data_IF_127309424138
#
_entry.id   IF_127309424138
#
_cell.length_a   1.000
_cell.length_b   1.000
_cell.length_c   1.000
_cell.angle_alpha   90.00
_cell.angle_beta   90.00
_cell.angle_gamma   90.00
#
_symmetry.space_group_name_H-M   'P 1'
#
loop_
_entity.id
_entity.type
_entity.pdbx_description
1 polymer ?
#
# COMPACT_ATOMS: atom_id res chain seq x y z
N UNK A 1 6.92 -0.56 32.48
CA UNK A 1 7.33 -1.04 31.30
C UNK A 1 7.04 -0.33 29.90
N UNK A 2 8.01 -0.28 29.48
CA UNK A 2 8.60 1.03 28.67
C UNK A 2 7.82 0.94 27.21
N UNK A 3 6.92 2.04 26.79
CA UNK A 3 5.87 1.85 25.58
C UNK A 3 6.89 2.10 24.27
N UNK A 4 6.21 0.69 23.69
CA UNK A 4 7.36 0.61 22.52
C UNK A 4 6.34 1.32 21.23
N UNK A 5 7.09 1.50 20.08
CA UNK A 5 6.18 1.84 18.76
C UNK A 5 4.96 0.95 18.60
N UNK A 6 5.26 -0.58 18.66
CA UNK A 6 4.46 -1.75 18.58
C UNK A 6 3.04 -1.58 19.62
N UNK A 7 3.06 -1.01 20.67
CA UNK A 7 2.16 -0.96 21.47
C UNK A 7 1.19 0.54 21.49
N UNK A 8 2.02 1.44 20.42
CA UNK A 8 0.58 2.36 20.04
C UNK A 8 0.28 1.69 18.27
N UNK A 9 0.92 1.08 17.94
CA UNK A 9 0.15 0.54 16.61
C UNK A 9 -1.00 -0.62 17.05
N UNK A 10 -0.65 -1.67 17.92
CA UNK A 10 -1.53 -2.53 18.91
C UNK A 10 -2.62 -1.76 19.42
N UNK A 11 -2.97 -0.56 19.52
CA UNK A 11 -3.36 -0.14 20.44
C UNK A 11 -4.05 1.32 19.65
N UNK A 12 -3.72 2.36 18.86
CA UNK A 12 -4.11 2.80 17.91
C UNK A 12 -4.77 2.66 16.39
N UNK A 13 -3.71 1.64 15.92
CA UNK A 13 -3.93 1.92 14.49
C UNK A 13 -4.55 0.45 13.91
N UNK A 14 -4.53 -0.24 14.76
CA UNK A 14 -4.61 -1.89 14.38
C UNK A 14 -5.95 -2.07 13.78
N UNK A 15 -6.74 -1.69 15.14
CA UNK A 15 -8.22 -2.35 15.34
C UNK A 15 -8.79 -1.38 14.43
N UNK A 16 -8.06 -0.47 13.60
CA UNK A 16 -8.80 0.54 12.58
C UNK A 16 -8.98 0.72 10.84
N UNK A 17 -7.53 -0.30 10.67
CA UNK A 17 -6.90 -0.31 9.62
C UNK A 17 -7.95 -1.97 9.33
N UNK A 18 -7.96 -1.89 8.00
CA UNK A 18 -8.92 -2.62 6.97
C UNK A 18 -7.93 -3.18 5.87
N UNK A 19 -8.06 -4.46 4.96
CA UNK A 19 -7.67 -4.33 4.02
C UNK A 19 -8.27 -3.38 2.78
N UNK A 20 -9.47 -3.14 2.49
CA UNK A 20 -10.16 -2.44 2.13
C UNK A 20 -11.30 -1.69 2.84
N UNK A 21 -11.46 -0.11 2.33
CA UNK A 21 -12.42 0.55 2.19
C UNK A 21 -12.92 1.46 1.17
N UNK A 22 -14.51 1.28 1.01
CA UNK A 22 -15.06 2.42 -0.13
C UNK A 22 -15.09 3.34 0.06
N UNK A 23 -15.17 4.66 -0.08
CA UNK A 23 -15.73 5.92 0.16
C UNK A 23 -14.69 6.50 1.06
N UNK A 24 -13.27 5.82 1.12
CA UNK A 24 -12.75 6.64 2.15
C UNK A 24 -11.19 6.63 1.70
N UNK A 25 -10.69 8.41 2.13
CA UNK A 25 -9.07 8.33 1.71
C UNK A 25 -8.16 8.33 2.59
N UNK A 26 -7.26 7.56 3.03
CA UNK A 26 -6.33 6.75 3.93
C UNK A 26 -5.10 7.85 3.45
N UNK A 27 -5.04 9.12 2.78
CA UNK A 27 -4.01 9.79 2.46
C UNK A 27 -2.82 9.38 1.28
N UNK A 28 -2.76 8.36 0.99
CA UNK A 28 -2.12 7.74 -0.39
C UNK A 28 -1.57 8.35 -1.28
N UNK A 29 -0.87 8.93 -0.90
CA UNK A 29 -0.10 9.95 -1.84
C UNK A 29 1.41 9.80 -2.44
N UNK A 30 1.78 8.65 -2.10
CA UNK A 30 3.33 8.36 -2.73
C UNK A 30 3.27 8.41 -3.54
N UNK A 31 4.36 6.90 -4.36
CA UNK A 31 4.21 6.42 -5.98
C UNK A 31 3.04 6.52 -6.38
N UNK A 32 3.09 6.77 -7.84
CA UNK A 32 1.78 6.99 -8.39
C UNK A 32 1.73 5.86 -9.68
N UNK A 33 0.59 5.14 -9.84
CA UNK A 33 0.64 4.43 -11.13
C UNK A 33 -0.56 4.26 -11.80
N UNK A 34 -0.28 5.21 -13.07
CA UNK A 34 -1.02 5.50 -14.22
C UNK A 34 -0.80 4.57 -15.30
N UNK A 35 -2.39 3.96 -16.09
CA UNK A 35 -2.26 3.46 -17.05
C UNK A 35 -1.69 4.26 -18.28
N UNK A 36 -1.25 3.85 -19.32
CA UNK A 36 -0.81 3.83 -20.99
C UNK A 36 -1.19 4.63 -21.30
N UNK A 37 -2.68 4.23 -21.15
CA UNK A 37 -3.87 5.15 -22.34
C UNK A 37 -4.58 5.88 -21.21
N UNK A 38 -4.37 6.43 -20.14
CA UNK A 38 -5.35 6.68 -19.26
C UNK A 38 -4.34 8.52 -19.05
N UNK A 39 -3.24 8.61 -19.50
CA UNK A 39 -1.94 10.01 -19.19
C UNK A 39 -3.16 11.05 -19.81
N UNK A 40 -3.34 11.11 -20.64
CA UNK A 40 -4.54 12.43 -20.92
C UNK A 40 -5.67 12.89 -20.14
N UNK A 41 -6.03 11.53 -19.30
CA UNK A 41 -6.71 12.28 -17.62
C UNK A 41 -6.86 12.45 -17.21
N UNK A 42 -5.38 12.25 -16.48
CA UNK A 42 -4.62 12.53 -15.29
C UNK A 42 -3.63 14.15 -15.42
N UNK A 43 -3.98 14.76 -14.14
CA UNK A 43 -3.35 16.40 -13.90
C UNK A 43 -1.61 15.84 -14.23
N UNK A 44 -1.04 16.99 -14.40
CA UNK A 44 0.30 17.49 -14.48
C UNK A 44 0.77 16.89 -13.66
N UNK A 45 0.25 17.51 -12.41
CA UNK A 45 0.76 16.70 -10.91
C UNK A 45 0.50 15.57 -10.83
N UNK A 46 -0.02 14.55 -11.39
CA UNK A 46 -0.03 13.06 -11.13
C UNK A 46 0.95 12.67 -12.30
N UNK A 47 1.30 13.49 -13.42
CA UNK A 47 1.81 13.05 -14.23
C UNK A 47 3.41 13.24 -13.96
N UNK A 48 4.08 13.95 -12.80
CA UNK A 48 4.88 14.19 -12.71
C UNK A 48 5.58 13.34 -11.30
N UNK A 49 4.67 12.85 -10.88
CA UNK A 49 4.78 12.15 -9.86
C UNK A 49 4.92 10.51 -9.85
N UNK A 50 4.38 10.13 -11.16
CA UNK A 50 3.81 8.88 -11.56
C UNK A 50 5.03 7.62 -12.03
N UNK A 51 5.49 6.71 -11.56
CA UNK A 51 6.26 5.76 -11.58
C UNK A 51 6.33 4.99 -13.30
N UNK A 52 7.73 5.81 -13.86
CA UNK A 52 7.99 5.86 -15.26
C UNK A 52 7.58 4.18 -16.22
N UNK A 53 6.93 4.42 -16.94
CA UNK A 53 5.84 2.84 -17.59
C UNK A 53 7.20 1.87 -17.66
N UNK A 54 8.61 2.40 -18.23
CA UNK A 54 9.74 1.76 -18.14
C UNK A 54 10.67 1.25 -16.99
N UNK A 55 9.88 1.66 -15.93
CA UNK A 55 10.36 1.11 -14.69
C UNK A 55 9.14 0.46 -13.86
N UNK A 56 8.37 0.04 -14.30
CA UNK A 56 7.38 -0.95 -13.50
C UNK A 56 7.17 -1.95 -13.42
N UNK A 57 7.30 -3.23 -12.80
CA UNK A 57 7.37 -4.69 -12.70
C UNK A 57 5.79 -4.84 -12.85
N UNK A 58 5.31 -5.67 -13.47
CA UNK A 58 4.47 -6.25 -14.30
C UNK A 58 3.16 -6.27 -12.98
N UNK A 59 3.22 -6.15 -11.65
CA UNK A 59 2.18 -6.04 -10.78
C UNK A 59 1.96 -4.32 -11.17
N UNK A 60 3.06 -4.13 -10.62
CA UNK A 60 2.45 -2.18 -10.64
C UNK A 60 1.80 -1.69 -12.52
N UNK A 61 2.20 -2.34 -13.36
CA UNK A 61 1.68 -2.14 -14.65
C UNK A 61 0.08 -2.34 -14.49
N UNK A 62 -0.29 -3.17 -13.64
CA UNK A 62 -1.61 -3.84 -13.72
C UNK A 62 -2.66 -2.68 -12.33
N UNK A 63 -1.92 -1.92 -11.57
CA UNK A 63 -2.20 -1.22 -10.56
C UNK A 63 -3.43 -0.40 -10.82
N UNK A 64 -3.28 0.11 -11.91
CA UNK A 64 -4.63 1.48 -13.04
C UNK A 64 -5.67 0.95 -13.00
N UNK A 65 -5.77 -0.85 -13.34
CA UNK A 65 -7.09 -1.50 -13.39
C UNK A 65 -8.19 -1.60 -12.65
N UNK A 66 -7.84 -1.39 -11.00
CA UNK A 66 -9.08 -1.81 -10.33
C UNK A 66 -8.42 -1.75 -9.06
N UNK A 67 -9.38 -0.99 -7.91
CA UNK A 67 -8.79 -1.26 -6.96
C UNK A 67 -8.42 -2.40 -5.93
N UNK A 68 -8.94 -3.19 -6.56
CA UNK A 68 -8.20 -4.71 -5.79
C UNK A 68 -6.60 -4.92 -6.67
N UNK A 69 -6.29 -4.71 -7.95
CA UNK A 69 -5.18 -4.58 -8.37
C UNK A 69 -3.77 -3.69 -7.74
N UNK A 70 -4.48 -2.30 -7.76
CA UNK A 70 -3.62 -1.81 -6.73
C UNK A 70 -3.21 -1.79 -5.43
N UNK A 71 -4.43 -2.77 -4.50
CA UNK A 71 -3.84 -3.38 -3.09
C UNK A 71 -2.90 -3.98 -3.64
N UNK A 72 -2.58 -5.09 -4.74
CA UNK A 72 -1.50 -5.61 -5.20
C UNK A 72 -0.16 -5.44 -5.17
N UNK A 73 -0.29 -4.22 -5.22
CA UNK A 73 1.30 -3.46 -5.54
C UNK A 73 1.78 -3.38 -4.19
N UNK A 74 1.24 -3.29 -2.76
CA UNK A 74 2.15 -3.22 -1.57
C UNK A 74 2.54 -4.69 -0.96
N UNK A 75 1.09 -5.29 -1.64
CA UNK A 75 1.56 -7.10 -1.33
C UNK A 75 2.91 -7.50 -2.11
N UNK A 76 2.65 -6.87 -3.40
CA UNK A 76 4.09 -7.66 -4.11
C UNK A 76 5.39 -6.80 -3.86
N UNK A 77 5.85 -5.70 -3.11
CA UNK A 77 6.50 -4.68 -3.17
C UNK A 77 7.91 -6.19 -2.82
N UNK A 78 9.19 -5.99 -3.26
CA UNK A 78 10.11 -6.35 -3.11
C UNK A 78 9.99 -8.47 -3.40
N UNK A 79 9.08 -8.48 -3.75
CA UNK A 79 8.92 -10.19 -4.91
C UNK A 79 9.06 -10.23 -6.32
N UNK A 80 10.16 -11.45 -6.41
CA UNK A 80 9.95 -11.60 -7.79
C UNK A 80 9.33 -12.18 -8.70
N UNK A 81 8.58 -11.30 -9.20
CA UNK A 81 7.28 -11.82 -10.34
C UNK A 81 7.82 -11.65 -11.42
N UNK A 82 7.67 -13.02 -12.29
CA UNK A 82 7.82 -13.10 -13.56
C UNK A 82 6.85 -12.59 -14.23
N UNK A 83 7.00 -11.40 -15.30
CA UNK A 83 6.13 -11.48 -16.01
C UNK A 83 5.24 -12.35 -16.66
N UNK A 84 5.48 -13.55 -17.30
CA UNK A 84 5.03 -14.78 -17.66
C UNK A 84 4.12 -15.36 -16.69
N UNK A 85 4.46 -15.45 -15.31
CA UNK A 85 3.71 -16.11 -14.71
C UNK A 85 2.39 -14.99 -13.51
N UNK A 86 2.75 -13.73 -13.99
CA UNK A 86 1.31 -12.90 -13.72
C UNK A 86 0.29 -12.86 -14.80
N UNK A 87 0.60 -12.63 -16.23
CA UNK A 87 0.52 -12.35 -17.29
C UNK A 87 -0.37 -13.39 -17.61
N UNK A 88 -0.01 -14.19 -17.56
CA UNK A 88 -1.20 -15.88 -17.53
C UNK A 88 -2.21 -15.76 -17.05
N UNK A 89 -2.27 -15.37 -15.38
CA UNK A 89 -3.63 -15.26 -14.59
C UNK A 89 -4.81 -14.44 -15.60
N UNK A 90 -6.01 -15.25 -15.26
CA UNK A 90 -7.22 -14.68 -16.20
C UNK A 90 -7.65 -13.44 -15.19
N UNK A 91 -7.87 -13.96 -13.73
CA UNK A 91 -8.62 -13.10 -13.17
C UNK A 91 -7.87 -11.88 -11.74
N UNK A 92 -8.58 -11.39 -11.44
CA UNK A 92 -7.63 -10.45 -10.77
C UNK A 92 -7.87 -11.56 -8.97
N UNK A 93 -8.52 -12.29 -8.72
CA UNK A 93 -8.72 -13.16 -8.06
C UNK A 93 -7.33 -14.21 -7.97
N UNK A 94 -7.06 -14.68 -9.29
CA UNK A 94 -6.07 -15.88 -9.29
C UNK A 94 -4.55 -15.05 -8.76
N UNK A 95 -4.72 -13.79 -9.56
CA UNK A 95 -3.66 -12.59 -8.99
C UNK A 95 -2.98 -12.54 -7.92
N UNK A 96 -4.08 -12.24 -7.19
CA UNK A 96 -4.30 -11.32 -5.62
C UNK A 96 -3.82 -13.01 -4.95
N UNK A 97 -3.98 -14.10 -5.23
CA UNK A 97 -3.84 -15.68 -4.66
C UNK A 97 -2.32 -15.77 -4.93
N UNK A 98 -1.72 -15.61 -5.72
CA UNK A 98 -0.44 -15.57 -6.41
C UNK A 98 0.56 -14.97 -5.71
N UNK A 99 0.17 -13.84 -5.32
CA UNK A 99 1.25 -12.72 -5.21
C UNK A 99 0.84 -12.92 -3.73
N UNK A 100 -0.08 -12.87 -3.13
CA UNK A 100 -0.28 -13.60 -1.03
C UNK A 100 0.59 -14.48 -1.23
N UNK A 101 0.53 -15.65 -2.01
CA UNK A 101 1.28 -17.25 -1.58
C UNK A 101 2.84 -16.84 -2.01
N UNK A 102 3.38 -15.70 -2.91
CA UNK A 102 5.04 -15.79 -2.65
C UNK A 102 5.34 -14.69 -2.07
N UNK A 103 3.99 -13.43 -1.17
CA UNK A 103 4.07 -12.93 -0.35
C UNK A 103 4.71 -13.52 1.44
N UNK A 104 3.80 -14.61 1.07
CA UNK A 104 3.63 -15.35 2.73
C UNK A 104 4.87 -16.19 2.65
N UNK A 105 5.06 -16.79 1.78
CA UNK A 105 6.58 -17.81 1.30
C UNK A 105 7.95 -16.89 1.90
N UNK A 106 8.07 -15.62 1.00
CA UNK A 106 9.00 -15.08 0.90
C UNK A 106 9.26 -14.56 2.74
N UNK A 107 8.00 -13.93 3.43
CA UNK A 107 8.09 -13.22 4.54
C UNK A 107 8.48 -14.33 5.97
N UNK A 108 8.17 -15.47 5.35
CA UNK A 108 8.16 -16.92 6.43
C UNK A 108 9.57 -17.26 6.82
N UNK A 109 10.81 -16.69 5.94
CA UNK A 109 12.03 -17.14 5.79
C UNK A 109 12.84 -16.03 6.03
N UNK A 110 12.66 -14.45 5.90
CA UNK A 110 13.21 -13.73 5.71
C UNK A 110 12.63 -12.26 6.24
N UNK A 111 13.51 -12.23 7.87
CA UNK A 111 13.33 -11.26 8.21
C UNK A 111 13.67 -9.79 8.04
N UNK A 112 14.32 -9.65 7.30
CA UNK A 112 14.78 -8.46 7.36
C UNK A 112 14.01 -7.99 5.42
N UNK A 113 13.67 -9.05 4.87
CA UNK A 113 12.37 -8.80 3.82
C UNK A 113 11.25 -8.15 4.48
N UNK A 114 11.17 -8.71 5.91
CA UNK A 114 9.99 -7.67 6.34
C UNK A 114 10.42 -6.63 7.08
N UNK A 115 11.36 -6.28 7.53
CA UNK A 115 12.37 -5.19 7.86
C UNK A 115 12.61 -3.45 7.13
N UNK A 116 12.95 -4.28 6.06
CA UNK A 116 12.99 -3.37 5.00
C UNK A 116 11.97 -2.74 3.99
N UNK A 117 10.65 -3.38 4.43
CA UNK A 117 9.32 -2.86 3.93
C UNK A 117 8.75 -1.13 3.55
N UNK A 118 8.78 -1.09 2.15
CA UNK A 118 8.46 0.36 2.12
C UNK A 118 6.82 1.02 1.54
N UNK A 119 5.88 -0.09 1.19
CA UNK A 119 4.76 -0.02 1.47
C UNK A 119 3.82 -0.61 1.96
N UNK A 120 3.24 0.53 2.56
CA UNK A 120 2.08 -0.35 3.63
C UNK A 120 0.67 0.57 3.26
N UNK A 121 0.34 1.13 2.66
CA UNK A 121 -0.93 1.61 2.31
C UNK A 121 -0.93 1.69 0.69
N UNK A 122 -2.23 1.57 0.05
CA UNK A 122 -2.97 2.03 -1.03
C UNK A 122 -3.97 2.78 -1.01
N UNK A 123 -4.01 3.49 -2.23
CA UNK A 123 -5.33 4.44 -2.92
C UNK A 123 -5.34 3.74 -4.38
N UNK A 124 -6.81 4.16 -4.50
CA UNK A 124 -7.33 3.90 -5.93
C UNK A 124 -8.39 4.63 -6.05
N UNK A 125 -7.91 5.71 -6.77
CA UNK A 125 -8.90 7.00 -7.52
C UNK A 125 -8.79 7.13 -8.82
N UNK A 126 -10.24 6.89 -9.44
CA UNK A 126 -10.04 7.13 -10.53
C UNK A 126 -9.14 6.44 -11.19
N UNK A 127 -9.11 5.25 -11.42
CA UNK A 127 -8.18 4.63 -12.71
C UNK A 127 -6.78 5.47 -12.23
N UNK A 128 -6.19 5.68 -11.11
CA UNK A 128 -4.78 5.98 -10.76
C UNK A 128 -4.86 4.98 -9.31
N UNK A 129 -3.63 4.53 -9.45
CA UNK A 129 -3.33 4.02 -7.93
C UNK A 129 -2.18 4.90 -7.65
N UNK A 130 -2.24 4.86 -6.02
CA UNK A 130 -1.33 5.96 -5.03
C UNK A 130 -0.88 4.60 -4.01
N UNK A 131 0.21 4.58 -3.99
CA UNK A 131 1.03 3.56 -2.64
C UNK A 131 1.99 4.68 -1.95
N UNK A 132 1.81 4.40 -0.45
CA UNK A 132 2.69 4.96 0.11
C UNK A 132 3.50 4.58 1.03
N UNK A 133 5.24 4.73 1.66
CA UNK A 133 5.69 4.27 2.82
C UNK A 133 5.40 4.14 4.32
N UNK A 134 4.51 4.98 4.72
CA UNK A 134 3.76 5.38 5.30
C UNK A 134 2.12 4.90 5.85
N UNK A 135 1.81 4.81 6.80
CA UNK A 135 -0.33 4.36 7.19
C UNK A 135 0.01 5.40 8.13
N UNK A 136 -1.42 5.96 7.31
CA UNK A 136 -2.21 6.65 8.22
C UNK A 136 -3.80 5.98 7.95
N UNK A 137 -4.96 6.47 9.10
CA UNK A 137 -6.14 6.12 9.10
C UNK A 137 -7.27 6.73 8.31
N UNK A 138 -6.71 8.72 8.03
CA UNK A 138 -7.65 9.16 7.37
C UNK A 138 -9.12 9.36 7.32
N UNK A 139 -9.92 9.38 6.24
CA UNK A 139 -11.56 9.66 6.65
C UNK A 139 -12.38 9.68 5.62
N UNK A 140 -13.74 9.33 5.81
CA UNK A 140 -14.59 9.06 5.00
C UNK A 140 -14.76 10.07 4.31
N UNK A 141 -14.90 9.92 2.82
CA UNK A 141 -15.34 10.95 1.68
C UNK A 141 -16.97 11.38 1.60
N UNK A 142 -16.84 12.51 1.67
CA UNK A 142 -18.91 12.78 1.33
C UNK A 142 -19.13 11.73 -0.04
N UNK A 143 -20.12 10.81 0.37
CA UNK A 143 -20.43 10.13 -1.21
C UNK A 143 -21.04 11.11 -2.11
N UNK A 144 -21.02 11.00 -3.95
CA UNK A 144 -21.75 11.34 -4.66
C UNK A 144 -22.63 12.05 -4.32
N UNK A 145 -23.94 13.24 -4.56
CA UNK A 145 -25.28 13.10 -4.36
C UNK A 145 -25.96 12.18 -5.38
N UNK A 146 -27.15 11.56 -4.62
CA UNK A 146 -28.01 10.29 -5.67
C UNK A 146 -27.97 10.93 -6.92
N UNK A 147 -27.58 10.44 -8.20
CA UNK A 147 -27.70 10.39 -9.71
C UNK A 147 -26.41 11.38 -10.40
N UNK A 148 -25.44 11.60 -9.43
CA UNK A 148 -24.14 11.93 -9.54
C UNK A 148 -22.68 10.48 -9.55
N UNK A 149 -22.35 10.22 -10.55
CA UNK A 149 -21.24 9.56 -11.02
C UNK A 149 -20.24 10.07 -10.17
N UNK A 150 -20.35 10.37 -8.94
CA UNK A 150 -18.98 10.73 -8.36
C UNK A 150 -18.26 9.81 -8.09
N UNK A 151 -17.30 10.29 -8.25
CA UNK A 151 -15.66 8.86 -8.66
C UNK A 151 -15.45 8.36 -7.12
N UNK A 152 -15.77 6.89 -7.04
CA UNK A 152 -15.38 6.34 -5.92
C UNK A 152 -14.12 6.13 -5.34
N UNK A 153 -13.79 6.76 -4.46
CA UNK A 153 -12.14 6.51 -3.65
C UNK A 153 -12.60 5.64 -3.03
N UNK A 154 -11.13 4.52 -3.16
CA UNK A 154 -10.74 2.76 -2.75
C UNK A 154 -9.84 3.29 -2.02
N UNK A 155 -9.57 2.76 -0.52
CA UNK A 155 -8.34 2.86 0.15
C UNK A 155 -8.39 1.77 0.78
N UNK A 156 -6.93 1.51 1.22
CA UNK A 156 -6.80 -0.11 1.93
C UNK A 156 -5.09 0.67 3.00
N UNK A 157 -5.24 -0.74 3.40
CA UNK A 157 -3.74 -0.93 4.31
C UNK A 157 -3.14 -2.23 3.96
N UNK A 158 -1.83 -2.56 3.60
CA UNK A 158 -1.29 -4.13 3.61
C UNK A 158 -1.06 -4.71 4.95
N UNK A 159 -2.24 -4.74 6.10
CA UNK A 159 -2.47 -5.22 7.10
C UNK A 159 -2.06 -6.38 7.92
N UNK A 160 -1.11 -7.65 6.86
CA UNK A 160 -0.45 -8.15 6.75
C UNK A 160 0.92 -7.69 6.83
N UNK A 161 1.66 -7.19 5.72
CA UNK A 161 2.97 -6.92 5.45
C UNK A 161 3.15 -5.94 7.10
N UNK A 162 2.14 -4.79 7.24
CA UNK A 162 2.02 -3.73 8.94
C UNK A 162 2.42 -4.54 9.55
N UNK A 163 2.05 -5.62 10.30
CA UNK A 163 1.81 -6.48 11.30
C UNK A 163 2.70 -7.22 11.22
N UNK A 164 3.57 -7.90 10.15
CA UNK A 164 4.83 -8.72 10.12
C UNK A 164 6.11 -7.47 10.15
N UNK A 165 5.91 -6.27 9.62
CA UNK A 165 7.04 -5.09 9.73
C UNK A 165 7.10 -4.40 11.18
N UNK A 166 6.27 -4.74 11.90
CA UNK A 166 6.07 -4.09 13.08
C UNK A 166 6.71 -4.74 14.38
N UNK A 167 6.28 -6.54 13.72
CA UNK A 167 6.53 -7.05 14.75
C UNK A 167 7.98 -7.07 14.44
N UNK A 168 8.47 -7.22 13.73
CA UNK A 168 10.10 -7.40 13.64
C UNK A 168 10.75 -6.15 14.10
N UNK A 169 10.53 -5.07 13.72
CA UNK A 169 10.55 -3.90 13.96
C UNK A 169 10.80 -3.68 15.92
N UNK A 170 9.91 -4.34 16.44
CA UNK A 170 9.55 -4.09 18.13
C UNK A 170 10.58 -5.04 18.45
N UNK A 171 12.19 -5.55 18.05
CA UNK A 171 13.11 -6.31 18.70
C UNK A 171 13.93 -5.67 18.85
N UNK A 172 14.08 -4.34 18.48
CA UNK A 172 15.43 -2.95 18.69
C UNK A 172 15.53 -3.03 19.77
N UNK A 173 16.58 -3.09 20.76
CA UNK A 173 17.04 -1.99 21.56
C UNK A 173 17.03 -0.86 21.36
N UNK A 174 16.53 -0.39 22.51
CA UNK A 174 15.74 1.38 22.72
C UNK A 174 17.11 2.04 23.00
N UNK A 175 17.98 2.69 22.23
CA UNK A 175 18.80 3.66 23.00
C UNK A 175 18.10 5.07 23.19
N UNK A 176 17.41 5.04 23.97
CA UNK A 176 16.85 6.21 24.53
C UNK A 176 17.60 7.26 25.03
N UNK A 177 18.18 8.33 23.93
CA UNK A 177 18.59 9.87 24.66
C UNK A 177 17.79 10.60 24.73
N UNK A 178 18.47 10.61 26.67
CA UNK A 178 17.14 12.21 26.74
C UNK A 178 17.74 13.14 26.38
N UNK A 179 16.68 14.10 25.69
CA UNK A 179 16.32 15.35 25.63
C UNK A 179 17.29 16.12 26.99
N UNK A 180 18.34 16.83 26.21
CA UNK A 180 19.19 17.66 27.27
C UNK A 180 18.19 18.98 27.41
N UNK A 181 17.93 19.04 28.15
CA UNK A 181 17.24 20.32 28.72
C UNK A 181 17.80 21.56 28.42
N UNK A 182 17.78 22.67 27.27
CA UNK A 182 18.57 23.74 27.46
C UNK A 182 19.19 24.74 28.75
N UNK A 183 20.03 25.00 29.35
CA UNK A 183 20.35 25.30 30.50
C UNK A 183 19.90 27.10 29.96
#
# INVERSE_FOLDING_TARGET
>A
SLIQYRHLYHQFFEPYMAYYRKNWDNLSSGTCYVGPDDQDRVSDWIKSQQKPESEKNIVEKYAHRSAAACAKVCEAEGLDIADSDFSSLLTETSRGKFVRAKYEEKAQRNTLFKLNRRCFQWKYDNGVCFTSPTFTLGGPIQEAEEGKHGEVVTSGWFVKGIADWVDAMGNCALDWTEPVTPH
#
